data_IF_831947061127
#
_entry.id   IF_831947061127
#
_cell.length_a   1.000
_cell.length_b   1.000
_cell.length_c   1.000
_cell.angle_alpha   90.00
_cell.angle_beta   90.00
_cell.angle_gamma   90.00
#
_symmetry.space_group_name_H-M   'P 1'
#
loop_
_entity.id
_entity.type
_entity.pdbx_description
1 polymer ?
#
# COMPACT_ATOMS: atom_id res chain seq x y z
N UNK A 1 -21.52 1.63 -19.26
CA UNK A 1 -20.95 2.56 -17.84
C UNK A 1 -21.58 2.43 -16.82
N UNK A 2 -21.26 1.39 -15.93
CA UNK A 2 -21.24 1.68 -14.29
C UNK A 2 -20.71 2.11 -13.78
N UNK A 3 -21.33 3.48 -13.89
CA UNK A 3 -21.03 4.36 -12.64
C UNK A 3 -21.05 3.65 -11.58
N UNK A 4 -19.94 3.12 -10.60
CA UNK A 4 -19.51 2.86 -9.46
C UNK A 4 -19.73 4.42 -8.55
N UNK A 5 -20.93 4.58 -7.66
CA UNK A 5 -22.13 6.00 -7.08
C UNK A 5 -20.62 5.72 -6.20
N UNK A 6 -19.28 6.32 -6.27
CA UNK A 6 -18.45 6.92 -5.17
C UNK A 6 -18.73 7.92 -5.13
N UNK A 7 -19.00 8.44 -3.72
CA UNK A 7 -19.80 9.98 -3.35
C UNK A 7 -18.40 11.00 -3.05
N UNK A 8 -17.53 10.73 -2.99
CA UNK A 8 -16.72 11.06 -3.04
C UNK A 8 -15.51 11.19 -4.21
N UNK A 9 -14.96 12.56 -4.64
CA UNK A 9 -14.25 12.99 -6.01
C UNK A 9 -12.84 12.81 -5.68
N UNK A 10 -12.48 12.55 -4.32
CA UNK A 10 -11.25 13.14 -4.56
C UNK A 10 -10.70 12.19 -2.94
N UNK A 11 -9.34 11.84 -3.03
CA UNK A 11 -9.12 11.50 -1.42
C UNK A 11 -6.98 11.84 -1.43
N UNK A 12 -6.28 11.33 -0.60
CA UNK A 12 -5.03 11.57 0.27
C UNK A 12 -4.14 10.47 0.63
N UNK A 13 -3.20 10.11 0.46
CA UNK A 13 -2.40 9.37 1.24
C UNK A 13 -1.03 8.91 0.91
N UNK A 14 -0.32 8.52 1.50
CA UNK A 14 1.29 8.53 1.44
C UNK A 14 1.27 6.64 0.65
N UNK A 15 2.46 6.89 0.18
CA UNK A 15 3.36 6.43 -0.71
C UNK A 15 4.63 6.25 -0.08
N UNK A 16 5.13 5.41 0.82
CA UNK A 16 6.34 4.33 1.29
C UNK A 16 7.18 3.93 0.55
N UNK A 17 8.28 4.18 -0.09
CA UNK A 17 9.57 3.06 -0.32
C UNK A 17 10.39 2.76 0.76
N UNK A 18 9.96 1.87 1.30
CA UNK A 18 10.27 0.93 2.05
C UNK A 18 12.53 0.89 1.69
N UNK A 19 12.43 0.22 0.73
CA UNK A 19 13.49 -0.72 -0.22
C UNK A 19 13.58 -0.07 -1.58
N UNK A 20 14.65 0.20 -2.22
CA UNK A 20 15.09 0.58 -3.49
C UNK A 20 16.54 0.88 -3.81
N UNK A 21 17.12 -0.06 -4.84
CA UNK A 21 18.05 -0.02 -5.40
C UNK A 21 18.27 1.26 -5.95
N UNK A 22 19.18 2.07 -5.74
CA UNK A 22 19.59 3.44 -6.28
C UNK A 22 19.57 3.60 -8.18
N UNK A 23 19.51 2.68 -8.78
CA UNK A 23 18.94 2.71 -10.40
C UNK A 23 17.73 2.88 -10.14
N UNK A 24 16.93 2.59 -9.51
CA UNK A 24 15.45 2.54 -9.70
C UNK A 24 14.66 3.65 -9.18
N UNK A 25 15.49 4.49 -8.67
CA UNK A 25 14.82 5.81 -8.00
C UNK A 25 14.63 6.79 -9.32
N UNK A 26 14.91 7.35 -10.16
CA UNK A 26 14.24 7.99 -11.20
C UNK A 26 12.80 7.50 -11.99
N UNK A 27 13.65 6.11 -11.96
CA UNK A 27 12.17 5.63 -13.04
C UNK A 27 10.89 5.50 -12.07
N UNK A 28 10.87 5.09 -10.23
CA UNK A 28 10.06 5.48 -9.71
C UNK A 28 9.82 6.60 -9.25
N UNK A 29 10.19 7.67 -9.06
CA UNK A 29 9.95 8.99 -9.55
C UNK A 29 9.05 9.46 -10.87
N UNK A 30 9.08 9.16 -12.06
CA UNK A 30 8.66 9.46 -13.30
C UNK A 30 7.41 8.36 -13.20
N UNK A 31 7.51 7.31 -12.51
CA UNK A 31 5.88 6.40 -12.71
C UNK A 31 5.37 7.20 -11.53
N UNK A 32 5.30 7.87 -10.59
CA UNK A 32 4.68 8.05 -9.74
C UNK A 32 4.33 9.93 -10.00
N UNK A 33 5.03 10.37 -10.99
CA UNK A 33 4.80 11.20 -11.80
C UNK A 33 3.66 11.33 -12.56
N UNK A 34 4.08 10.22 -13.78
CA UNK A 34 3.24 10.36 -14.69
C UNK A 34 1.27 9.56 -14.15
N UNK A 35 1.29 8.67 -13.27
CA UNK A 35 0.51 7.99 -12.34
C UNK A 35 -0.56 9.13 -11.66
N UNK A 36 -0.12 10.28 -10.87
CA UNK A 36 -0.41 11.62 -10.43
C UNK A 36 -1.08 12.45 -11.30
N UNK A 37 -0.32 12.37 -12.33
CA UNK A 37 -0.03 13.90 -13.03
C UNK A 37 0.26 14.74 -12.27
N UNK A 38 1.31 14.35 -11.88
CA UNK A 38 2.30 15.45 -10.47
C UNK A 38 3.34 15.28 -10.28
N UNK A 39 3.97 16.27 -9.85
CA UNK A 39 5.80 16.21 -9.72
C UNK A 39 5.72 15.50 -8.26
N UNK A 40 6.02 13.98 -8.09
CA UNK A 40 6.43 12.93 -6.83
C UNK A 40 7.57 14.24 -6.01
N UNK A 41 8.73 14.56 -6.29
CA UNK A 41 9.40 15.32 -5.45
C UNK A 41 9.92 14.45 -4.11
N UNK A 42 10.20 12.90 -4.41
CA UNK A 42 10.61 12.11 -3.59
C UNK A 42 12.22 12.56 -3.42
N UNK A 43 12.30 12.81 -1.32
CA UNK A 43 13.63 12.87 -1.01
C UNK A 43 14.11 11.57 -0.83
N UNK A 44 15.12 11.29 -1.34
CA UNK A 44 15.81 9.97 -0.86
C UNK A 44 16.59 9.46 -0.14
N UNK A 45 16.38 8.74 1.28
CA UNK A 45 17.72 8.85 2.02
C UNK A 45 17.40 7.45 2.31
N UNK A 46 18.95 7.00 3.01
CA UNK A 46 19.43 5.65 3.07
C UNK A 46 18.87 4.76 3.65
N UNK A 47 18.51 3.25 3.96
CA UNK A 47 17.52 2.62 4.28
C UNK A 47 18.60 1.70 5.18
N UNK A 48 18.55 2.12 6.63
CA UNK A 48 19.24 1.48 7.68
C UNK A 48 18.87 -0.18 7.63
N UNK A 49 17.65 -0.80 7.59
CA UNK A 49 17.72 -2.11 7.35
C UNK A 49 18.38 -2.88 6.55
N UNK A 50 18.37 -1.98 5.03
CA UNK A 50 18.93 -3.00 3.76
C UNK A 50 19.93 -1.69 3.07
N UNK A 51 21.15 -1.93 3.96
CA UNK A 51 22.24 -1.37 3.45
C UNK A 51 22.56 -1.21 1.93
N UNK A 52 22.71 0.16 1.39
CA UNK A 52 22.97 0.14 -0.32
C UNK A 52 21.52 0.32 -0.90
N UNK A 53 20.63 0.26 -0.48
CA UNK A 53 19.11 0.57 -0.43
C UNK A 53 18.42 2.44 -0.06
N UNK A 54 17.75 2.60 -1.13
CA UNK A 54 17.15 4.12 -0.44
C UNK A 54 15.79 4.08 -0.22
N UNK A 55 15.77 4.75 0.70
CA UNK A 55 13.76 4.96 0.86
C UNK A 55 13.32 6.32 0.51
N UNK A 56 12.21 6.36 0.58
CA UNK A 56 11.60 7.76 0.43
C UNK A 56 9.63 7.36 0.98
N UNK A 57 9.57 9.16 1.08
CA UNK A 57 7.91 8.98 1.53
C UNK A 57 7.63 10.34 0.84
N UNK A 58 6.07 10.05 0.12
CA UNK A 58 5.54 11.04 0.00
C UNK A 58 3.99 11.14 0.07
N UNK A 59 3.30 12.20 0.58
CA UNK A 59 2.39 12.39 0.65
C UNK A 59 1.75 12.90 -1.29
N UNK A 60 -0.04 12.33 -1.51
CA UNK A 60 -0.32 12.14 -2.59
C UNK A 60 -1.94 12.81 -2.09
N UNK A 61 -2.58 13.48 -3.27
CA UNK A 61 -3.85 13.78 -3.33
C UNK A 61 -4.52 13.59 -4.77
N UNK A 62 -5.47 13.32 -4.77
CA UNK A 62 -5.82 12.81 -6.78
C UNK A 62 -7.51 11.93 -6.21
N UNK A 63 -8.13 11.53 -7.39
CA UNK A 63 -9.42 10.89 -7.49
C UNK A 63 -9.19 9.76 -6.95
N UNK A 64 -10.23 9.48 -5.78
CA UNK A 64 -10.44 7.82 -5.12
C UNK A 64 -9.77 6.70 -6.36
N UNK A 65 -9.46 5.85 -5.55
CA UNK A 65 -8.73 4.27 -6.15
C UNK A 65 -7.56 4.98 -6.60
N UNK A 66 -6.77 6.43 -6.32
CA UNK A 66 -4.93 6.72 -7.37
C UNK A 66 -4.15 5.64 -5.97
N UNK A 67 -4.46 5.51 -5.25
CA UNK A 67 -3.82 4.72 -3.92
C UNK A 67 -3.65 2.95 -4.88
N UNK A 68 -4.62 2.25 -5.26
CA UNK A 68 -4.57 1.20 -5.86
C UNK A 68 -3.35 1.68 -7.62
N UNK A 69 -3.87 2.63 -8.20
CA UNK A 69 -3.17 2.82 -9.32
C UNK A 69 -2.09 2.90 -9.33
N UNK A 70 -1.09 3.64 -7.90
CA UNK A 70 0.08 3.69 -7.69
C UNK A 70 0.69 2.66 -7.21
N UNK A 71 -0.04 1.46 -6.04
CA UNK A 71 0.38 -0.03 -5.95
C UNK A 71 0.46 -0.91 -7.23
N UNK A 72 -0.81 -0.74 -8.21
CA UNK A 72 -0.53 -1.37 -9.25
C UNK A 72 0.64 -0.36 -10.63
N UNK A 73 0.90 0.35 -10.19
CA UNK A 73 2.48 0.62 -11.26
C UNK A 73 3.62 0.62 -10.48
N UNK A 74 3.33 0.71 -9.39
CA UNK A 74 5.05 0.06 -8.60
C UNK A 74 5.47 -1.35 -8.79
N UNK A 75 4.09 -2.24 -8.36
CA UNK A 75 4.61 -3.47 -8.70
C UNK A 75 5.46 -4.63 -10.06
N UNK A 76 5.53 -3.42 -10.76
CA UNK A 76 6.12 -3.77 -11.51
C UNK A 76 7.64 -4.33 -11.44
N UNK A 77 8.29 -3.44 -10.43
CA UNK A 77 9.46 -3.68 -9.81
C UNK A 77 9.64 -4.77 -8.77
N UNK A 78 10.11 -6.27 -9.04
CA UNK A 78 10.13 -7.06 -8.00
C UNK A 78 10.81 -6.93 -7.43
N UNK A 79 12.02 -6.18 -6.80
CA UNK A 79 12.70 -5.72 -6.15
C UNK A 79 12.50 -4.73 -5.31
N UNK A 80 11.39 -4.07 -5.24
CA UNK A 80 10.82 -2.92 -4.02
C UNK A 80 10.03 -3.70 -3.15
N UNK A 81 10.71 -2.85 -2.45
CA UNK A 81 9.81 -2.90 -0.77
C UNK A 81 8.68 -1.87 -0.72
N UNK A 82 7.48 -1.51 -0.63
CA UNK A 82 6.86 -0.46 -0.57
C UNK A 82 5.38 -0.56 0.26
N UNK A 83 4.71 0.34 0.74
CA UNK A 83 3.55 0.81 0.93
C UNK A 83 2.80 1.98 0.38
N UNK A 84 1.32 1.63 -0.16
CA UNK A 84 0.61 2.90 -0.33
C UNK A 84 -0.76 2.74 0.47
N UNK A 85 -0.99 4.04 1.60
CA UNK A 85 -2.38 4.28 1.73
C UNK A 85 -2.93 4.89 1.15
N UNK A 86 -4.40 4.57 0.96
CA UNK A 86 -5.41 5.83 0.40
C UNK A 86 -6.33 5.79 1.80
N UNK A 87 -6.20 7.36 2.13
CA UNK A 87 -7.03 7.96 3.40
C UNK A 87 -9.03 7.50 3.08
N UNK A 88 -9.43 7.15 3.96
CA UNK A 88 -10.93 6.97 4.04
C UNK A 88 -11.42 7.82 3.43
N UNK A 89 -12.80 8.06 2.53
CA UNK A 89 -13.47 9.50 1.84
C UNK A 89 -14.89 9.33 2.52
N UNK A 90 -15.86 10.18 1.82
CA UNK A 90 -17.09 9.64 1.73
C UNK A 90 -17.70 8.67 1.08
N UNK A 91 -18.29 7.80 1.81
CA UNK A 91 -18.94 6.42 1.45
C UNK A 91 -17.47 5.17 1.08
N UNK A 92 -16.15 6.00 1.14
CA UNK A 92 -15.49 4.81 0.51
C UNK A 92 -14.71 5.06 1.81
N UNK A 93 -14.34 3.45 2.30
CA UNK A 93 -13.27 2.97 3.05
C UNK A 93 -12.07 3.47 3.30
N UNK A 94 -10.77 3.23 3.61
CA UNK A 94 -9.49 3.54 3.20
C UNK A 94 -8.83 2.21 3.26
N UNK A 95 -7.36 2.27 2.41
CA UNK A 95 -7.00 0.93 1.93
C UNK A 95 -5.57 1.54 1.92
N UNK A 96 -5.44 -0.17 2.23
CA UNK A 96 -3.35 0.01 2.32
C UNK A 96 -3.03 -1.02 1.44
N UNK A 97 -2.12 -0.83 0.58
CA UNK A 97 -1.20 -1.70 -0.28
C UNK A 97 -0.09 -2.19 0.62
N UNK A 98 0.39 -3.17 0.45
CA UNK A 98 1.86 -3.77 0.74
C UNK A 98 2.23 -4.53 -0.09
N UNK A 99 3.77 -4.49 -0.86
CA UNK A 99 4.21 -4.76 -1.28
C UNK A 99 6.13 -5.69 -1.05
N UNK A 100 5.74 -6.74 -0.95
CA UNK A 100 7.27 -7.15 -0.37
C UNK A 100 7.77 -8.11 -1.33
N UNK A 101 9.44 -7.89 -2.06
CA UNK A 101 9.53 -9.08 -2.81
C UNK A 101 9.63 -10.25 -2.40
N UNK A 102 8.83 -11.38 -3.35
CA UNK A 102 8.59 -12.95 -3.00
C UNK A 102 7.15 -13.07 -2.64
N UNK A 103 6.56 -11.76 -1.41
CA UNK A 103 5.58 -12.23 -1.26
C UNK A 103 4.06 -11.42 -2.19
N UNK A 104 4.45 -10.24 -3.51
CA UNK A 104 3.84 -9.78 -4.04
C UNK A 104 3.07 -8.64 -3.83
N UNK A 105 1.95 -8.57 -4.26
CA UNK A 105 0.91 -7.24 -3.54
C UNK A 105 -0.27 -7.76 -2.94
N UNK A 106 0.25 -6.71 -1.52
CA UNK A 106 -1.63 -7.60 -0.63
C UNK A 106 -2.02 -5.96 -0.88
N UNK A 107 -3.57 -5.91 -0.40
CA UNK A 107 -4.19 -4.89 -0.19
C UNK A 107 -5.38 -5.44 0.47
N UNK A 108 -5.66 -4.42 1.85
CA UNK A 108 -6.27 -4.72 2.67
C UNK A 108 -7.32 -3.52 3.24
N UNK A 109 -8.64 -2.70 3.31
CA UNK A 109 -9.45 -2.12 3.64
C UNK A 109 -9.19 -1.90 4.79
N UNK A 110 -8.86 -0.52 5.50
CA UNK A 110 -8.27 0.06 6.74
C UNK A 110 -9.63 1.11 7.39
N UNK A 111 -9.57 0.90 9.04
CA UNK A 111 -10.87 1.05 9.80
C UNK A 111 -10.43 2.75 9.90
N UNK A 112 -10.97 3.75 10.77
CA UNK A 112 -10.49 5.00 10.59
C UNK A 112 -9.34 5.08 12.03
N UNK A 113 -9.12 3.69 12.58
CA UNK A 113 -7.82 3.59 13.63
C UNK A 113 -6.68 3.51 12.79
N UNK A 114 -6.78 2.70 11.63
CA UNK A 114 -6.43 2.24 10.87
C UNK A 114 -5.81 0.79 10.70
N UNK A 115 -6.87 0.03 11.39
CA UNK A 115 -6.98 -1.17 11.67
C UNK A 115 -7.23 -2.35 10.25
N UNK A 116 -6.91 -2.81 9.99
CA UNK A 116 -6.87 -3.89 8.84
C UNK A 116 -8.04 -4.95 9.33
N UNK A 117 -9.64 -4.27 7.97
CA UNK A 117 -10.91 -4.87 8.07
C UNK A 117 -11.04 -6.03 7.39
N UNK A 118 -11.52 -7.18 7.99
CA UNK A 118 -11.75 -8.26 6.86
C UNK A 118 -13.03 -8.30 6.79
N UNK A 119 -13.58 -8.52 5.67
CA UNK A 119 -15.00 -8.35 5.50
C UNK A 119 -15.92 -9.26 5.61
N UNK A 120 -16.86 -9.57 6.13
CA UNK A 120 -17.75 -11.09 6.71
C UNK A 120 -17.53 -11.75 5.46
N UNK A 121 -18.02 -11.66 4.33
CA UNK A 121 -18.13 -12.68 2.95
C UNK A 121 -16.48 -13.35 3.33
N UNK A 122 -15.45 -12.29 3.47
CA UNK A 122 -14.02 -13.15 3.11
C UNK A 122 -14.09 -14.28 4.16
N UNK A 123 -14.42 -14.04 5.53
CA UNK A 123 -14.42 -15.00 6.64
C UNK A 123 -15.45 -15.97 6.10
N UNK A 124 -16.52 -15.96 5.86
CA UNK A 124 -17.43 -16.74 5.11
C UNK A 124 -16.45 -18.13 4.24
N UNK A 125 -15.95 -17.37 3.33
CA UNK A 125 -15.03 -18.05 2.25
C UNK A 125 -14.26 -18.71 3.02
N UNK A 126 -13.17 -18.45 3.87
CA UNK A 126 -12.13 -18.75 4.22
C UNK A 126 -12.62 -20.05 5.78
N UNK A 127 -13.87 -19.85 5.91
CA UNK A 127 -14.11 -21.08 6.81
C UNK A 127 -14.77 -22.04 5.79
N UNK A 128 -15.58 -21.93 4.93
CA UNK A 128 -16.36 -22.84 3.95
C UNK A 128 -14.73 -23.51 3.10
N UNK A 129 -14.08 -23.17 2.56
CA UNK A 129 -13.16 -23.90 1.81
C UNK A 129 -12.33 -24.23 2.59
N UNK A 130 -12.01 -24.34 3.96
CA UNK A 130 -11.19 -25.07 5.27
C UNK A 130 -12.33 -26.17 5.48
N UNK A 131 -13.55 -26.67 5.15
CA UNK A 131 -14.42 -27.18 5.50
C UNK A 131 -14.39 -27.89 4.47
N UNK A 132 -14.60 -27.57 2.75
CA UNK A 132 -14.07 -28.53 2.01
C UNK A 132 -12.70 -29.31 2.06
N UNK A 133 -11.54 -28.67 2.48
CA UNK A 133 -10.52 -29.00 2.10
C UNK A 133 -10.31 -30.18 3.78
N UNK A 134 -11.11 -30.21 4.10
CA UNK A 134 -11.00 -30.61 6.07
C UNK A 134 -9.92 -30.32 6.33
N UNK A 135 -9.74 -29.20 5.94
CA UNK A 135 -8.24 -28.59 7.21
C UNK A 135 -8.64 -28.17 8.82
N UNK A 136 -7.39 -27.58 9.09
CA UNK A 136 -7.61 -28.02 10.61
C UNK A 136 -7.85 -26.48 10.99
N UNK A 137 -7.55 -26.13 12.20
CA UNK A 137 -7.35 -24.72 12.96
C UNK A 137 -6.67 -23.70 12.71
N UNK A 138 -5.06 -24.83 12.50
CA UNK A 138 -3.75 -24.33 11.92
C UNK A 138 -4.25 -23.78 10.65
N UNK A 139 -4.79 -24.19 9.56
CA UNK A 139 -4.83 -24.11 8.67
C UNK A 139 -5.67 -22.59 8.38
N UNK A 140 -6.89 -22.76 8.83
CA UNK A 140 -7.71 -21.76 9.18
C UNK A 140 -7.03 -19.97 9.86
N UNK A 141 -5.79 -20.18 10.94
CA UNK A 141 -5.43 -19.43 11.44
C UNK A 141 -4.61 -18.71 10.27
N UNK A 142 -4.01 -19.33 9.34
CA UNK A 142 -2.88 -19.22 8.32
C UNK A 142 -3.86 -18.31 7.64
N UNK A 143 -4.78 -19.21 6.90
CA UNK A 143 -5.75 -17.87 6.09
C UNK A 143 -6.24 -16.80 6.46
N UNK A 144 -6.42 -16.37 7.89
CA UNK A 144 -6.53 -15.19 8.79
C UNK A 144 -5.88 -14.37 8.41
N UNK A 145 -4.42 -14.78 8.66
CA UNK A 145 -3.19 -14.14 8.89
C UNK A 145 -2.63 -13.40 7.40
N UNK A 146 -3.43 -14.46 6.87
CA UNK A 146 -2.60 -14.06 4.81
C UNK A 146 -3.70 -12.99 4.62
N UNK A 147 -5.08 -12.87 5.05
CA UNK A 147 -6.14 -11.90 4.71
C UNK A 147 -5.56 -10.85 5.69
N UNK A 148 -5.48 -10.90 6.95
CA UNK A 148 -4.47 -9.64 7.28
C UNK A 148 -3.44 -8.73 7.29
N UNK A 149 -2.58 -9.85 6.46
CA UNK A 149 -1.47 -9.44 5.49
C UNK A 149 -0.22 -9.65 6.45
N UNK A 150 -0.25 -10.40 7.31
CA UNK A 150 0.32 -10.40 9.18
C UNK A 150 1.89 -10.63 8.29
N UNK A 151 2.30 -11.49 6.77
CA UNK A 151 3.42 -11.65 6.57
C UNK A 151 4.23 -10.60 5.92
N UNK A 152 3.45 -9.57 4.98
CA UNK A 152 3.90 -8.55 5.11
C UNK A 152 4.27 -7.05 5.45
N UNK A 153 3.50 -6.86 6.91
CA UNK A 153 3.64 -6.56 7.72
C UNK A 153 5.06 -6.72 8.97
N UNK A 154 5.06 -7.93 8.74
CA UNK A 154 6.47 -8.75 9.67
C UNK A 154 7.74 -8.52 8.60
N UNK A 155 7.60 -8.79 7.41
CA UNK A 155 8.48 -8.57 6.41
C UNK A 155 9.08 -7.01 6.21
N UNK A 156 7.85 -5.84 6.31
CA UNK A 156 8.21 -4.66 6.23
C UNK A 156 8.61 -3.88 7.65
N UNK A 157 8.18 -4.81 8.83
CA UNK A 157 8.11 -4.15 10.10
C UNK A 157 9.92 -3.57 10.11
N UNK A 158 10.80 -4.47 9.81
CA UNK A 158 12.79 -3.73 10.21
C UNK A 158 12.64 -2.11 9.39
N UNK A 159 12.20 -2.23 8.18
CA UNK A 159 12.22 -0.96 7.12
C UNK A 159 11.46 0.62 7.77
N UNK A 160 10.43 0.13 8.66
CA UNK A 160 9.60 1.45 9.04
C UNK A 160 10.24 1.92 10.29
N UNK A 161 11.35 1.13 11.25
CA UNK A 161 11.91 1.66 12.29
C UNK A 161 12.76 2.92 11.65
N UNK A 162 13.60 2.62 10.64
CA UNK A 162 14.45 3.81 10.50
C UNK A 162 13.84 5.31 10.09
N UNK A 163 12.89 6.01 10.80
CA UNK A 163 11.90 6.98 10.60
C UNK A 163 12.75 8.10 11.12
N UNK A 164 13.89 8.16 11.52
CA UNK A 164 14.19 9.76 12.05
C UNK A 164 14.24 10.75 10.57
N UNK A 165 13.12 11.89 9.97
CA UNK A 165 13.97 12.68 9.23
C UNK A 165 12.63 12.95 8.34
N UNK A 166 11.60 12.44 8.19
CA UNK A 166 10.29 12.78 7.42
C UNK A 166 9.97 14.06 7.38
N UNK A 167 10.78 14.71 6.74
CA UNK A 167 9.91 16.37 6.33
C UNK A 167 8.46 15.82 5.88
N UNK A 168 6.90 16.35 6.12
CA UNK A 168 6.07 16.29 5.71
C UNK A 168 6.05 17.21 4.58
N UNK A 169 5.89 16.90 3.07
CA UNK A 169 5.82 17.65 2.22
C UNK A 169 4.25 17.08 1.32
N UNK A 170 3.71 19.00 1.77
CA UNK A 170 2.10 18.35 0.96
C UNK A 170 2.15 18.51 -0.52
N UNK A 171 1.62 17.62 -1.31
CA UNK A 171 1.42 17.61 -2.74
C UNK A 171 -0.28 18.08 -3.14
N UNK A 172 -0.31 18.79 -3.35
CA UNK A 172 -1.30 19.71 -3.92
C UNK A 172 -1.59 19.65 -5.30
N UNK A 173 -3.07 19.74 -6.05
CA UNK A 173 -3.64 19.48 -7.11
C UNK A 173 -4.70 20.90 -7.28
N UNK A 174 -4.66 21.76 -7.84
CA UNK A 174 -5.92 22.93 -7.63
C UNK A 174 -6.45 21.83 -9.03
N UNK A 175 -7.75 21.90 -8.36
CA UNK A 175 -8.86 21.89 -9.69
C UNK A 175 -9.40 22.98 -10.39
N UNK A 176 -9.26 22.63 -11.32
CA UNK A 176 -9.67 23.51 -12.77
C UNK A 176 -10.34 22.44 -13.71
#
# INVERSE_FOLDING_TARGET
>A
MRGTSQFADATSGVVYIHSSPAALCPHIEWTLTSTLKAPAKLRWTAQPAAPGNLRATTDWYGPVGTGGRLAGALRDWPVLAFEVTEDPSEGVDGERYSFVPGLGLWHGATSASGDVMVGEMRLRSIVAEARERRADANDIAAEIDRALGTAWDDALEPFRLGGEGAEVTWLRRDVG
#
